data_IF_257512964330
#
_entry.id   IF_257512964330
#
_cell.length_a   1.000
_cell.length_b   1.000
_cell.length_c   1.000
_cell.angle_alpha   90.00
_cell.angle_beta   90.00
_cell.angle_gamma   90.00
#
_symmetry.space_group_name_H-M   'P 1'
#
loop_
_entity.id
_entity.type
_entity.pdbx_description
1 polymer ?
#
# COMPACT_ATOMS: atom_id res chain seq x y z
N UNK A 1 -19.08 -1.67 -0.76
CA UNK A 1 -18.47 -0.58 -1.40
C UNK A 1 -18.16 -1.40 -2.82
N UNK A 2 -18.77 -1.37 -4.43
CA UNK A 2 -18.01 -1.81 -4.89
C UNK A 2 -16.74 -0.74 -6.00
N UNK A 3 -16.15 -2.42 -6.46
CA UNK A 3 -15.04 -1.84 -7.44
C UNK A 3 -15.80 -2.21 -8.43
N UNK A 4 -15.17 -1.38 -9.47
CA UNK A 4 -15.38 -1.67 -11.20
C UNK A 4 -14.32 -2.06 -11.85
N UNK A 5 -13.07 -2.56 -11.19
CA UNK A 5 -12.00 -2.95 -11.56
C UNK A 5 -11.51 -3.61 -11.15
N UNK A 6 -10.48 -4.88 -10.96
CA UNK A 6 -9.70 -5.60 -10.74
C UNK A 6 -8.23 -5.31 -11.43
N UNK A 7 -7.14 -4.94 -10.81
CA UNK A 7 -5.99 -4.58 -11.42
C UNK A 7 -4.99 -5.99 -10.45
N UNK A 8 -4.34 -7.15 -11.32
CA UNK A 8 -3.44 -7.54 -10.74
C UNK A 8 -2.14 -7.42 -11.03
N UNK A 9 -0.80 -7.59 -10.41
CA UNK A 9 0.62 -7.33 -11.36
C UNK A 9 0.85 -8.88 -11.26
N UNK A 10 2.29 -9.34 -11.44
CA UNK A 10 2.94 -10.41 -11.46
C UNK A 10 3.56 -10.71 -10.10
N UNK A 11 4.73 -11.88 -9.96
CA UNK A 11 5.79 -11.87 -8.96
C UNK A 11 7.01 -10.79 -9.29
N UNK A 12 6.94 -9.83 -9.97
CA UNK A 12 8.00 -9.33 -9.82
C UNK A 12 7.61 -7.60 -10.42
N UNK A 13 8.43 -6.77 -10.36
CA UNK A 13 8.21 -5.32 -10.35
C UNK A 13 7.25 -5.02 -11.14
N UNK A 14 6.41 -4.44 -10.70
CA UNK A 14 5.04 -3.89 -11.80
C UNK A 14 4.90 -2.61 -11.88
N UNK A 15 4.61 -1.69 -13.18
CA UNK A 15 3.64 -0.24 -12.87
C UNK A 15 2.09 -0.69 -13.08
N UNK A 16 1.79 -0.17 -11.95
CA UNK A 16 -0.05 -0.98 -11.94
C UNK A 16 -0.84 0.29 -12.02
N UNK A 17 -1.52 1.08 -12.90
CA UNK A 17 -2.72 2.21 -13.02
C UNK A 17 -3.58 1.77 -12.77
N UNK A 18 -4.35 2.31 -11.89
CA UNK A 18 -6.24 2.60 -11.78
C UNK A 18 -6.36 3.91 -13.04
N UNK A 19 -7.65 3.51 -12.61
CA UNK A 19 -8.82 4.27 -13.83
C UNK A 19 -9.14 5.38 -13.06
N UNK A 20 -10.50 6.21 -13.44
CA UNK A 20 -11.17 7.24 -12.58
C UNK A 20 -12.20 6.81 -11.99
N UNK A 21 -12.82 5.18 -11.96
CA UNK A 21 -13.31 4.56 -11.45
C UNK A 21 -13.18 3.80 -9.72
N UNK A 22 -13.15 3.42 -8.84
CA UNK A 22 -13.44 2.51 -7.87
C UNK A 22 -12.73 1.22 -8.39
N UNK A 23 -11.44 1.36 -8.21
CA UNK A 23 -10.14 -0.13 -8.57
C UNK A 23 -9.78 -0.72 -7.23
N UNK A 24 -9.53 -2.09 -7.42
CA UNK A 24 -8.56 -2.80 -6.22
C UNK A 24 -7.51 -3.11 -7.59
N UNK A 25 -6.59 -3.02 -6.82
CA UNK A 25 -5.08 -3.35 -6.80
C UNK A 25 -4.34 -3.86 -6.58
N UNK A 26 -3.57 -4.79 -6.73
CA UNK A 26 -3.04 -5.99 -6.61
C UNK A 26 -1.75 -6.41 -7.20
N UNK A 27 -0.31 -5.75 -6.00
CA UNK A 27 0.95 -5.79 -6.72
C UNK A 27 1.38 -7.26 -6.42
N UNK A 28 1.32 -7.75 -5.76
CA UNK A 28 1.98 -9.48 -4.86
C UNK A 28 3.36 -9.16 -4.50
N UNK A 29 4.43 -9.87 -5.66
CA UNK A 29 5.92 -9.64 -5.29
C UNK A 29 6.39 -8.77 -6.10
N UNK A 30 7.31 -8.58 -5.75
CA UNK A 30 8.40 -7.46 -6.41
C UNK A 30 8.28 -6.06 -5.73
N UNK A 31 9.36 -5.23 -6.04
CA UNK A 31 9.00 -3.45 -5.88
C UNK A 31 8.26 -2.78 -6.91
N UNK A 32 6.67 -2.51 -6.45
CA UNK A 32 5.55 -2.13 -7.49
C UNK A 32 5.02 -0.83 -7.40
N UNK A 33 5.07 -0.44 -8.45
CA UNK A 33 3.95 1.00 -8.32
C UNK A 33 3.31 1.45 -8.83
N UNK A 34 2.15 1.73 -8.05
CA UNK A 34 0.94 1.25 -8.04
C UNK A 34 0.35 2.60 -7.95
N UNK A 35 -0.55 3.14 -8.54
CA UNK A 35 -1.37 4.61 -8.90
C UNK A 35 -2.87 4.11 -9.37
N UNK A 36 -3.45 4.71 -7.89
CA UNK A 36 -5.04 4.58 -7.50
C UNK A 36 -5.88 5.56 -8.38
N UNK A 37 -5.38 6.81 -9.35
CA UNK A 37 -5.47 7.64 -9.88
C UNK A 37 -7.28 8.59 -9.12
N UNK A 38 -8.41 8.36 -9.56
CA UNK A 38 -9.54 8.65 -9.00
C UNK A 38 -10.10 8.04 -8.23
N UNK A 39 -11.76 7.98 -7.73
CA UNK A 39 -12.31 7.19 -6.76
C UNK A 39 -11.97 6.31 -5.85
N UNK A 40 -12.44 5.91 -5.20
CA UNK A 40 -12.22 4.84 -3.91
C UNK A 40 -11.61 3.74 -4.01
N UNK A 41 -10.31 4.00 -3.91
CA UNK A 41 -9.30 2.38 -4.38
C UNK A 41 -9.06 1.47 -3.44
N UNK A 42 -9.07 0.00 -3.83
CA UNK A 42 -8.21 -0.37 -2.80
C UNK A 42 -7.13 -1.30 -3.66
N UNK A 43 -5.97 -0.85 -2.63
CA UNK A 43 -4.33 -0.47 -2.94
C UNK A 43 -3.80 -1.75 -2.23
N UNK A 44 -3.42 -2.81 -2.72
CA UNK A 44 -2.14 -3.28 -2.07
C UNK A 44 -1.00 -4.08 -2.65
N UNK A 45 0.34 -3.23 -1.99
CA UNK A 45 1.29 -3.43 -2.46
C UNK A 45 1.91 -4.84 -2.64
N UNK A 46 2.01 -5.65 -1.64
CA UNK A 46 2.41 -7.10 -1.50
C UNK A 46 3.62 -7.35 -0.55
N UNK A 47 4.42 -7.75 -1.58
CA UNK A 47 5.82 -8.52 -0.99
C UNK A 47 6.94 -7.68 -1.57
N UNK A 48 7.74 -6.58 -0.81
CA UNK A 48 8.79 -6.02 -1.53
C UNK A 48 8.69 -4.73 -0.87
N UNK A 49 9.63 -3.53 -1.62
CA UNK A 49 9.41 -2.52 -1.29
C UNK A 49 8.21 -1.43 -2.57
N UNK A 50 7.46 -1.20 -1.65
CA UNK A 50 6.33 -0.69 -3.26
C UNK A 50 6.29 0.78 -2.96
N UNK A 51 6.11 1.63 -4.31
CA UNK A 51 5.49 2.64 -4.33
C UNK A 51 4.21 3.07 -4.28
N UNK A 52 3.52 3.44 -3.19
CA UNK A 52 1.98 3.49 -4.03
C UNK A 52 1.44 5.00 -3.71
N UNK A 53 0.77 5.66 -4.80
CA UNK A 53 -0.15 6.85 -4.81
C UNK A 53 -1.50 6.27 -4.91
N UNK A 54 -2.48 6.85 -3.47
CA UNK A 54 -3.87 6.39 -3.53
C UNK A 54 -4.65 7.41 -4.59
N UNK A 55 -4.07 9.12 -4.65
CA UNK A 55 -4.93 9.73 -5.99
C UNK A 55 -5.82 10.59 -4.92
N UNK A 56 -6.98 10.54 -5.92
CA UNK A 56 -7.89 11.25 -4.76
C UNK A 56 -8.85 10.81 -4.35
N UNK A 57 -10.31 11.20 -3.59
CA UNK A 57 -11.22 10.75 -3.28
C UNK A 57 -10.33 9.48 -1.64
N UNK A 58 -11.51 8.85 -1.17
CA UNK A 58 -11.11 8.19 0.29
C UNK A 58 -10.42 6.57 -0.39
N UNK A 59 -9.27 6.45 -0.34
CA UNK A 59 -8.27 5.23 -0.11
C UNK A 59 -8.41 4.06 1.48
N UNK A 60 -8.38 2.98 0.68
CA UNK A 60 -7.93 2.04 1.73
C UNK A 60 -6.70 1.40 1.02
N UNK A 61 -5.42 1.84 1.44
CA UNK A 61 -4.06 1.10 0.91
C UNK A 61 -3.19 0.11 2.12
N UNK A 62 -2.59 -0.59 1.63
CA UNK A 62 -1.77 -1.72 2.16
C UNK A 62 -0.86 -1.98 1.69
N UNK A 63 0.29 -1.23 2.20
CA UNK A 63 1.70 -1.33 1.67
C UNK A 63 1.99 -3.06 1.36
N UNK A 64 2.25 -3.38 2.98
CA UNK A 64 2.04 -5.26 2.65
C UNK A 64 3.54 -5.28 3.79
N UNK A 65 4.69 -6.38 3.43
CA UNK A 65 5.53 -6.40 4.00
C UNK A 65 6.88 -6.19 2.88
N UNK A 66 7.79 -5.11 3.67
CA UNK A 66 8.75 -4.15 3.20
C UNK A 66 9.08 -2.93 3.06
N UNK A 67 9.75 -2.39 3.07
CA UNK A 67 9.91 -0.92 2.94
C UNK A 67 8.84 0.59 2.45
N UNK A 68 7.81 0.02 2.64
CA UNK A 68 7.14 0.68 1.30
C UNK A 68 6.82 2.01 1.47
N UNK A 69 6.97 2.79 0.73
CA UNK A 69 6.21 4.45 0.49
C UNK A 69 5.24 4.58 -0.21
N UNK A 70 4.20 4.89 0.34
CA UNK A 70 2.68 5.63 0.63
C UNK A 70 2.50 6.83 0.42
N UNK A 71 1.66 7.36 -0.51
CA UNK A 71 1.36 8.71 -0.27
C UNK A 71 -0.58 8.45 -0.65
N UNK A 72 -0.87 8.96 0.45
CA UNK A 72 -2.37 8.69 0.67
C UNK A 72 -3.15 10.22 -0.52
N UNK A 73 -2.53 10.71 -0.44
CA UNK A 73 -2.84 12.20 -1.34
C UNK A 73 -4.16 12.57 -0.84
N UNK A 74 -4.89 12.82 -1.87
CA UNK A 74 -6.23 13.46 -1.03
C UNK A 74 -7.51 12.71 -0.57
N UNK A 75 -8.16 12.98 0.71
CA UNK A 75 -9.41 12.75 0.82
C UNK A 75 -8.97 12.02 2.49
N UNK A 76 -10.13 11.43 2.85
CA UNK A 76 -10.01 10.42 4.03
C UNK A 76 -9.44 9.24 4.52
N UNK A 77 -8.33 8.92 3.94
CA UNK A 77 -7.52 7.46 3.50
C UNK A 77 -7.34 6.53 5.03
N UNK A 78 -7.36 5.28 4.41
CA UNK A 78 -7.03 4.19 5.53
C UNK A 78 -6.19 3.70 5.28
N UNK A 79 -5.13 3.81 5.93
CA UNK A 79 -3.37 3.63 4.99
C UNK A 79 -2.69 2.80 6.29
N UNK A 80 -2.67 1.18 6.05
CA UNK A 80 -1.70 0.12 6.83
C UNK A 80 -0.64 0.68 5.98
N UNK A 81 0.85 0.68 6.20
CA UNK A 81 1.60 1.11 5.91
C UNK A 81 3.00 -0.37 5.81
N UNK A 82 2.42 -1.32 6.25
CA UNK A 82 2.94 -2.97 6.08
C UNK A 82 3.38 -3.47 7.86
N UNK A 83 4.18 -4.27 7.84
CA UNK A 83 4.34 -4.85 8.94
C UNK A 83 5.66 -4.57 8.88
N UNK A 84 6.30 -3.29 9.28
CA UNK A 84 7.60 -3.26 9.51
C UNK A 84 7.93 -3.97 10.87
N UNK A 85 8.49 -5.14 10.74
CA UNK A 85 9.33 -6.07 11.04
C UNK A 85 10.52 -5.18 11.26
N UNK A 86 10.95 -3.86 11.64
CA UNK A 86 12.16 -3.48 12.45
C UNK A 86 12.29 -4.03 13.82
N UNK A 87 13.21 -5.61 13.18
CA UNK A 87 13.86 -6.50 14.57
C UNK A 87 14.64 -5.65 14.81
N UNK A 88 14.28 -4.53 16.03
CA UNK A 88 15.74 -3.88 16.52
C UNK A 88 15.85 -4.12 17.82
N UNK A 89 16.92 -5.59 17.60
CA UNK A 89 17.00 -6.13 19.09
C UNK A 89 17.78 -4.90 20.10
N UNK A 90 17.09 -4.46 21.05
CA UNK A 90 17.61 -3.80 22.06
C UNK A 90 17.88 -5.56 23.20
N UNK A 91 19.49 -5.06 23.85
CA UNK A 91 20.07 -5.70 23.86
C UNK A 91 19.69 -6.21 25.70
N UNK A 92 18.24 -5.86 25.54
CA UNK A 92 17.49 -6.33 27.14
C UNK A 92 16.38 -7.36 26.38
N UNK A 93 16.80 -7.76 25.07
CA UNK A 93 15.94 -8.73 24.39
C UNK A 93 14.19 -8.39 24.43
N UNK A 94 13.80 -6.95 24.67
CA UNK A 94 12.49 -6.79 24.33
C UNK A 94 12.15 -6.23 22.62
N UNK A 95 10.79 -6.82 22.38
CA UNK A 95 10.82 -6.51 21.35
C UNK A 95 9.57 -4.92 21.18
N UNK A 96 10.24 -3.62 20.77
CA UNK A 96 9.40 -3.05 20.07
C UNK A 96 8.85 -2.53 19.40
N UNK A 97 6.86 -2.55 19.02
CA UNK A 97 6.29 -2.44 18.11
C UNK A 97 6.47 -0.90 17.94
N UNK A 98 6.43 -0.18 17.12
CA UNK A 98 6.43 0.94 16.42
C UNK A 98 5.34 1.14 15.40
N UNK A 99 4.28 1.24 16.06
CA UNK A 99 2.89 1.52 15.54
C UNK A 99 3.03 2.88 14.67
N UNK A 100 3.57 3.04 13.32
CA UNK A 100 3.25 4.53 12.64
C UNK A 100 1.65 4.51 12.39
N UNK A 101 1.21 5.37 13.75
CA UNK A 101 -0.10 5.65 13.23
C UNK A 101 0.58 7.38 12.10
N UNK A 102 0.33 7.43 10.93
CA UNK A 102 0.58 8.62 10.60
C UNK A 102 -0.72 8.73 9.87
N UNK A 103 -1.49 10.24 10.29
CA UNK A 103 -2.50 10.96 9.98
C UNK A 103 -3.78 10.30 10.73
#
# INVERSE_FOLDING_TARGET
>A
MNYTNNITGTAGDDNLFGTVENDRIDGLAGNDRIFGSEGMNYLFGGNGNDEIFGGSERDVIFGGSGNDTIFGSEGDNVIYGGLVVQRSLESSGRYRVSIIRQG
#
